data_IF_317386081460
#
_entry.id   IF_317386081460
#
_cell.length_a   1.000
_cell.length_b   1.000
_cell.length_c   1.000
_cell.angle_alpha   90.00
_cell.angle_beta   90.00
_cell.angle_gamma   90.00
#
_symmetry.space_group_name_H-M   'P 1'
#
loop_
_entity.id
_entity.type
_entity.pdbx_description
1 polymer ?
#
# COMPACT_ATOMS: atom_id res chain seq x y z
N UNK A 1 38.43 -4.34 26.44
CA UNK A 1 39.44 -4.62 25.46
C UNK A 1 38.20 -5.19 23.78
N UNK A 2 38.50 -4.17 23.09
CA UNK A 2 37.93 -3.98 21.65
C UNK A 2 39.02 -4.16 20.95
N UNK A 3 39.19 -4.28 20.07
CA UNK A 3 40.08 -4.62 18.38
C UNK A 3 38.88 -3.63 17.53
N UNK A 4 39.96 -2.28 17.48
CA UNK A 4 38.94 -1.06 16.71
C UNK A 4 39.65 -2.04 15.32
N UNK A 5 39.15 -1.73 14.04
CA UNK A 5 39.68 -2.29 12.31
C UNK A 5 38.77 -1.08 11.98
N UNK A 6 40.16 -0.67 11.21
CA UNK A 6 39.79 1.05 10.34
C UNK A 6 39.58 0.27 8.89
N UNK A 7 38.59 0.71 8.60
CA UNK A 7 37.73 0.52 6.93
C UNK A 7 38.16 1.74 6.33
N UNK A 8 39.42 1.26 5.13
CA UNK A 8 39.92 2.13 3.82
C UNK A 8 38.40 2.25 3.19
N UNK A 9 38.23 3.00 2.31
CA UNK A 9 37.40 3.09 1.53
C UNK A 9 38.08 2.35 -0.19
N UNK A 10 37.49 1.44 -0.97
CA UNK A 10 38.12 1.33 -1.95
C UNK A 10 37.37 2.33 -3.26
N UNK A 11 38.45 2.87 -4.09
CA UNK A 11 38.06 3.60 -5.25
C UNK A 11 37.99 2.70 -6.12
N UNK A 12 37.12 3.76 -7.28
CA UNK A 12 36.70 3.13 -8.34
C UNK A 12 37.20 2.56 -9.66
N UNK A 13 37.08 1.09 -9.77
CA UNK A 13 37.35 0.87 -11.12
C UNK A 13 37.01 -0.83 -11.44
N UNK A 14 35.91 -1.25 -11.91
CA UNK A 14 36.47 -2.24 -12.97
C UNK A 14 35.50 -2.94 -13.29
N UNK A 15 34.56 -2.70 -14.26
CA UNK A 15 33.63 -3.31 -15.04
C UNK A 15 33.53 -4.65 -15.20
N UNK A 16 32.38 -5.84 -15.06
CA UNK A 16 32.40 -6.82 -16.38
C UNK A 16 33.07 -8.18 -16.13
N UNK A 17 33.24 -8.86 -15.32
CA UNK A 17 34.07 -10.60 -15.53
C UNK A 17 33.48 -11.54 -15.91
N UNK A 18 32.15 -11.77 -16.28
CA UNK A 18 31.27 -12.95 -17.11
C UNK A 18 31.00 -13.41 -18.15
N UNK A 19 31.67 -12.35 -19.27
CA UNK A 19 30.74 -12.40 -20.56
C UNK A 19 31.85 -13.33 -21.60
N UNK A 20 33.42 -13.78 -21.43
CA UNK A 20 34.23 -14.42 -21.96
C UNK A 20 34.05 -15.79 -21.98
N UNK A 21 33.27 -16.58 -21.76
CA UNK A 21 33.24 -18.49 -21.60
C UNK A 21 31.74 -18.46 -23.13
N UNK A 22 31.37 -17.86 -24.14
CA UNK A 22 30.54 -18.55 -24.64
C UNK A 22 31.31 -17.98 -26.18
N UNK A 23 32.19 -18.80 -26.62
CA UNK A 23 32.56 -18.93 -28.05
C UNK A 23 33.02 -20.31 -28.25
N UNK A 24 32.16 -21.36 -29.02
CA UNK A 24 32.35 -22.19 -29.39
C UNK A 24 31.58 -23.25 -29.72
N UNK A 25 30.77 -22.83 -31.19
CA UNK A 25 30.59 -24.15 -32.10
C UNK A 25 28.62 -23.86 -32.70
N UNK A 26 28.30 -23.30 -33.43
CA UNK A 26 27.45 -22.94 -34.22
C UNK A 26 26.08 -24.45 -34.63
N UNK A 27 25.41 -24.00 -34.46
CA UNK A 27 24.23 -25.20 -35.17
C UNK A 27 22.35 -24.34 -34.90
N UNK A 28 21.80 -23.90 -35.81
CA UNK A 28 20.00 -23.60 -35.65
C UNK A 28 19.61 -22.32 -35.99
N UNK A 29 19.16 -22.02 -36.74
CA UNK A 29 18.49 -20.73 -36.86
C UNK A 29 17.12 -21.30 -36.74
N UNK A 30 16.09 -20.45 -36.24
CA UNK A 30 14.65 -20.51 -36.17
C UNK A 30 13.68 -21.27 -34.86
N UNK A 31 14.01 -21.52 -33.85
CA UNK A 31 13.04 -21.15 -32.53
C UNK A 31 13.06 -19.80 -31.94
N UNK A 32 13.89 -18.93 -31.87
CA UNK A 32 13.32 -17.59 -30.50
C UNK A 32 13.06 -16.33 -31.53
N UNK A 33 12.96 -16.04 -32.75
CA UNK A 33 13.03 -14.91 -33.07
C UNK A 33 11.73 -14.32 -33.21
N UNK A 34 10.98 -14.62 -32.37
CA UNK A 34 9.42 -14.35 -32.82
C UNK A 34 8.38 -13.45 -31.54
N UNK A 35 9.36 -13.21 -30.58
CA UNK A 35 8.88 -12.83 -29.40
C UNK A 35 10.05 -11.44 -29.07
N UNK A 36 10.75 -10.88 -29.89
CA UNK A 36 11.67 -9.92 -29.22
C UNK A 36 11.58 -8.38 -30.75
N UNK A 37 10.29 -8.46 -30.53
CA UNK A 37 10.01 -7.29 -31.64
C UNK A 37 8.70 -6.10 -30.75
N UNK A 38 9.43 -5.23 -29.55
CA UNK A 38 9.50 -3.83 -29.00
C UNK A 38 9.74 -3.78 -27.93
N UNK A 39 11.11 -3.83 -27.61
CA UNK A 39 11.63 -3.33 -26.32
C UNK A 39 12.11 -2.40 -26.68
N UNK A 40 11.01 -1.08 -25.60
CA UNK A 40 11.72 0.12 -25.93
C UNK A 40 13.71 0.43 -25.79
N UNK A 41 14.30 1.12 -26.66
CA UNK A 41 16.14 0.93 -26.40
C UNK A 41 16.20 2.04 -25.04
N UNK A 42 16.92 1.24 -24.65
CA UNK A 42 17.93 1.99 -23.24
C UNK A 42 18.28 3.48 -23.46
N UNK A 43 17.92 4.32 -24.51
CA UNK A 43 18.10 5.50 -25.12
C UNK A 43 16.91 6.29 -24.16
N UNK A 44 15.96 5.76 -24.23
CA UNK A 44 15.13 6.29 -23.37
C UNK A 44 14.61 7.07 -22.26
N UNK A 45 15.67 6.38 -20.99
CA UNK A 45 15.40 6.55 -19.89
C UNK A 45 16.24 7.71 -18.93
N UNK A 46 17.00 8.92 -20.22
CA UNK A 46 17.69 9.58 -19.51
C UNK A 46 16.51 11.06 -19.97
N UNK A 47 15.17 11.02 -19.90
CA UNK A 47 14.67 12.56 -20.08
C UNK A 47 13.62 12.45 -19.07
N UNK A 48 13.97 13.53 -18.07
CA UNK A 48 13.02 13.58 -17.29
C UNK A 48 12.02 13.97 -17.37
N UNK A 49 11.04 13.83 -16.26
CA UNK A 49 9.41 14.19 -16.15
C UNK A 49 9.52 15.43 -16.36
N UNK A 50 9.25 15.69 -17.52
CA UNK A 50 8.83 17.21 -17.51
C UNK A 50 7.09 17.24 -18.38
N UNK A 51 6.35 17.50 -17.05
CA UNK A 51 5.54 17.81 -17.36
C UNK A 51 5.26 19.16 -17.68
N UNK A 52 4.99 19.21 -18.97
CA UNK A 52 4.74 20.78 -20.00
C UNK A 52 3.20 21.13 -19.14
N UNK A 53 3.14 22.19 -18.88
CA UNK A 53 2.30 23.28 -19.14
C UNK A 53 1.03 23.03 -19.83
N UNK A 54 1.60 23.11 -21.06
CA UNK A 54 0.79 22.73 -22.25
C UNK A 54 -0.64 21.69 -22.18
N UNK A 55 -0.02 20.32 -21.36
CA UNK A 55 -1.06 18.86 -21.25
C UNK A 55 -1.85 19.24 -20.21
N UNK A 56 -2.14 19.94 -19.08
CA UNK A 56 -2.91 20.28 -18.00
C UNK A 56 -3.96 21.34 -18.69
N UNK A 57 -3.58 22.20 -19.43
CA UNK A 57 -4.81 23.45 -19.78
C UNK A 57 -5.67 22.50 -21.06
N UNK A 58 -5.32 21.51 -22.11
CA UNK A 58 -5.93 21.06 -23.15
C UNK A 58 -7.27 20.21 -22.93
N UNK A 59 -7.11 20.28 -21.45
CA UNK A 59 -8.54 18.36 -21.32
C UNK A 59 -9.74 19.31 -20.33
N UNK A 60 -9.28 20.97 -20.03
CA UNK A 60 -10.76 21.82 -19.02
C UNK A 60 -11.22 22.80 -19.94
N UNK A 61 -11.33 22.56 -20.93
CA UNK A 61 -12.04 23.73 -21.30
C UNK A 61 -13.34 23.32 -22.94
N UNK A 62 -13.54 22.01 -23.06
CA UNK A 62 -14.65 21.79 -24.16
C UNK A 62 -15.94 21.32 -23.24
N UNK A 63 -16.79 22.25 -23.52
CA UNK A 63 -18.48 22.56 -22.89
C UNK A 63 -18.66 21.62 -23.47
N UNK A 64 -19.80 20.95 -22.84
CA UNK A 64 -20.95 19.87 -22.78
C UNK A 64 -21.60 20.67 -23.81
N UNK A 65 -22.45 20.47 -24.62
CA UNK A 65 -23.72 20.57 -25.22
C UNK A 65 -24.54 20.48 -24.36
N UNK A 66 -26.01 21.22 -24.39
CA UNK A 66 -26.99 21.15 -23.29
C UNK A 66 -27.86 20.22 -23.59
N UNK A 67 -27.88 18.96 -22.58
CA UNK A 67 -28.59 17.98 -23.01
C UNK A 67 -30.56 18.23 -22.55
N UNK A 68 -31.27 17.73 -22.83
CA UNK A 68 -33.04 17.82 -23.02
C UNK A 68 -33.09 17.45 -20.87
N UNK A 69 -34.00 17.97 -20.46
CA UNK A 69 -34.24 18.31 -19.09
C UNK A 69 -35.18 16.63 -19.12
N UNK A 70 -34.45 15.63 -18.55
CA UNK A 70 -34.91 14.27 -18.06
C UNK A 70 -35.61 14.53 -16.69
N UNK A 71 -37.33 14.02 -16.98
CA UNK A 71 -38.14 13.98 -15.67
C UNK A 71 -37.26 13.24 -14.63
N UNK A 72 -37.70 13.68 -13.33
CA UNK A 72 -37.20 12.80 -12.01
C UNK A 72 -38.03 11.71 -12.21
N UNK A 73 -37.64 10.16 -12.52
CA UNK A 73 -37.59 9.14 -11.38
C UNK A 73 -37.72 8.81 -10.21
N UNK A 74 -38.11 8.55 -9.73
CA UNK A 74 -38.06 8.33 -7.85
C UNK A 74 -37.29 7.09 -7.96
N UNK A 75 -35.88 7.47 -7.41
CA UNK A 75 -34.95 7.13 -7.54
C UNK A 75 -35.10 6.05 -5.83
N UNK A 76 -35.16 4.76 -6.02
CA UNK A 76 -35.51 3.88 -4.98
C UNK A 76 -33.84 4.08 -4.49
N UNK A 77 -33.75 3.51 -2.89
CA UNK A 77 -32.48 3.67 -2.39
C UNK A 77 -32.17 2.21 -2.74
N UNK A 78 -31.45 2.44 -3.83
CA UNK A 78 -29.71 1.65 -3.58
C UNK A 78 -29.18 1.54 -2.83
N UNK A 79 -29.47 0.76 -1.77
CA UNK A 79 -28.13 0.51 -0.48
C UNK A 79 -27.61 -0.64 -1.55
N UNK A 80 -26.90 -0.01 -1.79
CA UNK A 80 -26.05 -0.75 -2.20
C UNK A 80 -24.93 -1.55 -0.69
N UNK A 81 -24.87 -2.74 -1.02
CA UNK A 81 -24.52 -3.42 0.08
C UNK A 81 -22.75 -3.05 -0.29
N UNK A 82 -22.41 -2.05 0.92
CA UNK A 82 -20.53 -1.86 0.24
C UNK A 82 -19.78 -3.06 0.72
N UNK A 83 -19.15 -3.31 -0.39
CA UNK A 83 -18.35 -4.94 -0.51
C UNK A 83 -17.45 -5.19 0.91
N UNK A 84 -17.75 -6.81 1.63
CA UNK A 84 -16.99 -6.76 2.65
C UNK A 84 -17.54 -6.27 3.84
N UNK A 85 -18.30 -5.62 3.98
CA UNK A 85 -19.13 -5.28 5.25
C UNK A 85 -19.43 -6.47 6.18
N UNK A 86 -20.09 -7.43 5.19
CA UNK A 86 -20.99 -8.54 6.23
C UNK A 86 -20.00 -9.03 6.68
N UNK A 87 -18.42 -9.59 5.98
CA UNK A 87 -17.32 -10.62 6.52
C UNK A 87 -16.59 -9.44 7.82
N UNK A 88 -16.22 -8.17 7.47
CA UNK A 88 -16.04 -7.73 8.35
C UNK A 88 -16.78 -7.71 9.66
N UNK A 89 -18.45 -7.43 9.69
CA UNK A 89 -19.09 -7.45 10.83
C UNK A 89 -19.31 -9.43 12.02
N UNK A 90 -19.10 -9.86 10.69
CA UNK A 90 -19.06 -11.16 11.11
C UNK A 90 -17.87 -11.42 11.96
N UNK A 91 -16.54 -11.17 11.23
CA UNK A 91 -15.59 -11.05 11.93
C UNK A 91 -15.02 -10.08 13.57
N UNK A 92 -15.79 -9.08 13.47
CA UNK A 92 -15.71 -8.26 14.53
C UNK A 92 -16.91 -8.77 15.99
N UNK A 93 -17.77 -9.58 15.63
CA UNK A 93 -19.09 -10.40 16.33
C UNK A 93 -18.36 -11.52 16.83
N UNK A 94 -17.10 -12.43 15.95
CA UNK A 94 -16.44 -13.87 16.80
C UNK A 94 -15.40 -13.03 17.67
N UNK A 95 -14.55 -12.07 16.63
CA UNK A 95 -13.30 -11.28 17.58
C UNK A 95 -13.97 -10.65 18.82
N UNK A 96 -15.43 -9.90 19.40
CA UNK A 96 -15.79 -9.79 20.20
C UNK A 96 -16.06 -10.98 21.44
N UNK A 97 -16.87 -11.39 20.93
CA UNK A 97 -17.01 -12.96 21.56
C UNK A 97 -15.57 -13.51 22.42
N UNK A 98 -15.11 -13.65 21.33
CA UNK A 98 -13.21 -14.32 22.21
C UNK A 98 -12.40 -13.49 23.21
N UNK A 99 -13.02 -12.42 22.81
CA UNK A 99 -12.01 -11.07 23.97
C UNK A 99 -12.88 -11.02 25.19
N UNK A 100 -13.91 -11.38 25.20
CA UNK A 100 -15.09 -11.51 26.48
C UNK A 100 -14.58 -12.56 26.88
N UNK A 101 -14.58 -13.92 26.28
CA UNK A 101 -14.29 -15.17 26.86
C UNK A 101 -13.02 -15.58 27.29
N UNK A 102 -11.89 -14.66 26.86
CA UNK A 102 -10.39 -14.97 27.30
C UNK A 102 -9.83 -14.14 28.32
N UNK A 103 -10.02 -12.95 29.05
CA UNK A 103 -10.22 -12.53 29.78
C UNK A 103 -8.78 -11.66 29.97
N UNK A 104 -7.78 -11.96 30.24
CA UNK A 104 -6.60 -11.34 29.95
C UNK A 104 -5.95 -11.96 28.28
N UNK A 105 -5.84 -10.75 27.02
CA UNK A 105 -5.45 -11.10 25.89
C UNK A 105 -4.12 -11.27 25.84
N UNK A 106 -3.38 -12.09 24.99
CA UNK A 106 -2.02 -12.04 25.06
C UNK A 106 -1.42 -11.58 23.88
N UNK A 107 -0.48 -10.66 24.43
CA UNK A 107 0.41 -9.59 23.78
C UNK A 107 1.29 -10.40 22.88
N UNK A 108 1.35 -10.17 21.49
CA UNK A 108 2.21 -10.35 20.78
C UNK A 108 3.74 -10.39 21.13
N UNK A 109 4.86 -10.98 20.38
CA UNK A 109 6.55 -11.07 20.92
C UNK A 109 7.04 -9.99 20.26
N UNK A 110 6.79 -9.51 18.75
CA UNK A 110 7.52 -8.73 18.09
C UNK A 110 6.75 -7.48 17.92
N UNK A 111 6.89 -6.34 17.40
CA UNK A 111 6.14 -5.00 16.86
C UNK A 111 6.61 -3.73 18.27
N UNK A 112 5.98 -2.28 17.89
CA UNK A 112 6.11 -1.30 18.55
C UNK A 112 4.84 -1.30 19.05
N UNK A 113 3.66 -2.02 18.86
CA UNK A 113 2.53 -1.39 19.31
C UNK A 113 1.81 -2.59 20.23
N UNK A 114 0.90 -2.25 20.66
CA UNK A 114 -0.41 -3.25 21.38
C UNK A 114 -1.36 -3.94 20.38
N UNK A 115 -0.11 -5.31 20.35
CA UNK A 115 -1.24 -6.52 18.92
C UNK A 115 -1.23 -7.92 20.21
N UNK A 116 -2.83 -8.09 20.16
CA UNK A 116 -2.96 -8.72 20.70
C UNK A 116 -3.71 -10.49 20.02
N UNK A 117 -3.50 -11.30 20.07
CA UNK A 117 -4.03 -12.46 19.46
C UNK A 117 -5.16 -12.91 19.98
N UNK A 118 -6.27 -13.14 19.94
CA UNK A 118 -7.52 -13.48 19.55
C UNK A 118 -7.90 -14.79 19.84
N UNK A 119 -8.02 -16.07 20.55
CA UNK A 119 -8.35 -17.56 19.91
C UNK A 119 -10.12 -17.36 20.46
N UNK A 120 -10.58 -18.49 19.50
CA UNK A 120 -11.40 -19.36 20.00
C UNK A 120 -12.07 -20.06 21.07
N UNK A 121 -13.09 -20.59 21.77
CA UNK A 121 -13.03 -21.60 22.96
C UNK A 121 -12.47 -22.94 22.69
N UNK A 122 -11.88 -22.99 21.61
CA UNK A 122 -10.89 -23.77 21.22
C UNK A 122 -9.24 -23.69 21.51
N UNK A 123 -8.95 -22.78 21.51
CA UNK A 123 -7.70 -22.50 21.72
C UNK A 123 -7.25 -21.94 20.29
N UNK A 124 -8.20 -21.89 19.27
CA UNK A 124 -7.10 -21.65 17.91
C UNK A 124 -7.35 -20.13 17.33
N UNK A 125 -6.48 -19.66 17.03
CA UNK A 125 -5.90 -18.03 16.33
C UNK A 125 -7.14 -17.90 15.42
N UNK A 126 -8.14 -16.80 15.89
CA UNK A 126 -8.90 -16.56 15.28
C UNK A 126 -8.56 -14.87 14.38
N UNK A 127 -8.08 -13.52 14.99
CA UNK A 127 -7.54 -12.60 14.85
C UNK A 127 -6.47 -12.17 15.46
N UNK A 128 -5.97 -11.02 15.05
CA UNK A 128 -5.17 -10.17 16.08
C UNK A 128 -6.33 -8.68 16.00
N UNK A 129 -6.14 -8.57 17.27
CA UNK A 129 -6.85 -6.65 18.27
C UNK A 129 -5.38 -6.16 18.14
N UNK A 130 -5.45 -4.66 17.76
CA UNK A 130 -4.61 -3.51 17.88
C UNK A 130 -5.36 -2.37 18.38
N UNK A 131 -5.00 -2.23 19.88
CA UNK A 131 -5.93 -0.87 20.46
C UNK A 131 -5.54 -0.16 19.73
N UNK A 132 -6.34 1.35 19.20
CA UNK A 132 -5.66 2.33 18.90
C UNK A 132 -4.88 3.14 19.98
N UNK A 133 -4.92 3.32 21.38
CA UNK A 133 -4.65 3.46 22.67
C UNK A 133 -3.35 2.54 22.55
N UNK A 134 -3.11 2.19 22.45
CA UNK A 134 -2.05 1.12 22.01
C UNK A 134 -0.94 1.21 21.47
N UNK A 135 -1.07 2.03 20.06
CA UNK A 135 -0.31 2.02 19.07
C UNK A 135 1.27 2.34 19.03
N UNK A 136 2.06 2.55 18.35
CA UNK A 136 3.26 2.98 18.54
C UNK A 136 3.20 4.88 18.74
N UNK A 137 4.24 5.31 19.54
CA UNK A 137 3.39 6.33 20.30
C UNK A 137 2.34 6.92 20.74
N UNK A 138 1.76 5.88 21.06
CA UNK A 138 0.06 6.12 21.74
C UNK A 138 0.48 6.25 23.21
N UNK A 139 -0.81 6.88 24.16
CA UNK A 139 -0.73 7.19 25.28
C UNK A 139 -0.68 5.95 26.23
N UNK A 140 -0.95 4.60 26.36
CA UNK A 140 -1.10 3.41 26.74
C UNK A 140 -0.06 2.12 26.53
N UNK A 141 0.56 2.53 25.18
CA UNK A 141 1.79 1.63 24.69
C UNK A 141 2.54 0.45 25.33
N UNK A 142 1.73 -0.94 25.18
CA UNK A 142 2.41 -1.69 26.36
C UNK A 142 4.05 -2.04 26.56
N UNK A 143 4.59 -1.50 25.16
CA UNK A 143 6.24 -1.51 25.10
C UNK A 143 6.63 -0.86 25.35
N UNK A 144 6.18 0.25 26.27
CA UNK A 144 6.76 1.62 26.26
C UNK A 144 7.02 2.80 25.82
N UNK A 145 6.84 2.68 24.31
CA UNK A 145 7.06 3.77 23.12
C UNK A 145 5.69 4.54 23.60
N UNK A 146 5.90 5.26 23.93
CA UNK A 146 4.76 6.62 24.51
C UNK A 146 5.07 7.97 24.37
N UNK A 147 4.54 8.85 23.65
CA UNK A 147 4.55 10.19 23.57
C UNK A 147 3.61 10.86 24.52
N UNK A 148 3.99 11.41 25.81
CA UNK A 148 3.45 11.89 26.92
C UNK A 148 2.67 13.39 25.99
N UNK A 149 1.15 13.16 26.65
CA UNK A 149 0.29 14.27 26.31
C UNK A 149 -0.29 13.90 24.66
N UNK A 150 0.15 12.62 24.05
CA UNK A 150 -0.27 12.65 22.92
C UNK A 150 -2.65 12.27 22.78
N UNK A 151 -2.91 13.23 22.61
CA UNK A 151 -4.32 12.80 22.24
C UNK A 151 -4.61 12.00 20.87
N UNK A 152 -5.45 10.62 21.30
CA UNK A 152 -5.57 9.87 19.84
C UNK A 152 -6.54 10.59 18.63
N UNK A 153 -5.82 10.41 17.46
CA UNK A 153 -6.39 10.96 16.68
C UNK A 153 -6.31 12.69 15.87
N UNK A 154 -5.54 13.54 17.38
CA UNK A 154 -5.61 14.81 17.17
C UNK A 154 -4.04 15.69 17.41
N UNK A 155 -2.92 14.29 17.84
CA UNK A 155 -1.90 14.80 18.27
C UNK A 155 -1.21 14.28 16.88
N UNK A 156 -0.20 14.54 16.01
CA UNK A 156 0.98 14.16 14.90
C UNK A 156 1.27 13.02 15.19
N UNK A 157 1.57 12.72 14.65
CA UNK A 157 2.71 11.18 14.84
C UNK A 157 4.28 11.74 14.94
N UNK A 158 4.61 11.46 16.29
CA UNK A 158 6.07 12.03 15.97
C UNK A 158 7.13 11.82 15.35
N UNK A 159 7.46 10.78 14.90
CA UNK A 159 8.18 10.13 13.61
C UNK A 159 7.80 9.89 12.42
N UNK A 160 6.27 9.99 12.13
CA UNK A 160 5.71 9.48 10.72
C UNK A 160 5.07 10.75 10.18
N UNK A 161 5.36 11.86 9.50
CA UNK A 161 4.95 13.04 9.33
C UNK A 161 3.77 12.47 8.27
N UNK A 162 2.63 13.55 8.23
CA UNK A 162 1.19 13.03 7.67
C UNK A 162 0.41 11.86 8.59
N UNK A 163 1.04 11.43 9.33
CA UNK A 163 -0.10 10.75 10.33
C UNK A 163 -0.45 11.29 12.10
N UNK A 164 -1.44 10.75 12.21
CA UNK A 164 -1.97 11.41 14.06
C UNK A 164 -1.76 9.78 14.61
N UNK A 165 -1.21 9.76 16.04
CA UNK A 165 -1.38 8.91 16.57
C UNK A 165 -2.73 8.29 17.17
N UNK A 166 -3.16 6.92 16.96
CA UNK A 166 -4.27 6.00 17.51
C UNK A 166 -5.09 5.90 16.53
N UNK A 167 -4.84 6.78 14.55
CA UNK A 167 -5.38 7.00 13.48
C UNK A 167 -5.33 5.45 12.71
N UNK A 168 -4.31 4.32 13.21
CA UNK A 168 -3.93 3.18 12.20
C UNK A 168 -4.94 2.12 12.22
N UNK A 169 -5.66 2.07 12.89
CA UNK A 169 -7.05 1.48 13.01
C UNK A 169 -7.79 1.95 11.80
N UNK A 170 -8.02 2.83 11.64
CA UNK A 170 -8.87 3.03 10.50
C UNK A 170 -8.49 3.14 9.11
N UNK A 171 -7.51 2.82 9.08
CA UNK A 171 -6.62 2.54 8.00
C UNK A 171 -6.38 1.08 7.58
N UNK A 172 -5.91 0.19 8.61
CA UNK A 172 -6.23 -0.85 8.60
C UNK A 172 -7.89 -1.68 7.87
N UNK A 173 -8.82 -0.94 8.22
CA UNK A 173 -9.68 -1.23 7.89
C UNK A 173 -10.37 -0.59 6.38
N UNK A 174 -9.55 0.49 6.31
CA UNK A 174 -9.61 1.67 4.32
C UNK A 174 -9.23 0.17 3.77
N UNK A 175 -7.76 -0.16 4.15
CA UNK A 175 -6.74 -1.22 3.45
C UNK A 175 -7.84 -2.02 2.49
N UNK A 176 -8.91 -2.89 4.21
CA UNK A 176 -9.77 -4.09 3.35
C UNK A 176 -10.78 -4.14 2.99
N UNK A 177 -11.12 -3.34 3.16
CA UNK A 177 -12.67 -2.07 2.10
C UNK A 177 -12.38 -2.42 0.62
N UNK A 178 -11.19 -1.01 0.84
CA UNK A 178 -10.80 -0.90 -0.53
C UNK A 178 -10.28 -2.21 -1.38
N UNK A 179 -9.34 -3.16 -0.62
CA UNK A 179 -9.41 -4.52 -1.84
C UNK A 179 -10.61 -5.17 -1.71
N UNK A 180 -11.39 -5.35 -0.89
CA UNK A 180 -12.86 -6.02 -0.74
C UNK A 180 -13.53 -5.43 -1.86
N UNK A 181 -13.69 -4.03 -2.46
CA UNK A 181 -14.47 -3.39 -3.32
C UNK A 181 -14.08 -3.57 -4.78
N UNK A 182 -13.34 -4.63 -4.73
CA UNK A 182 -12.68 -4.61 -6.70
C UNK A 182 -11.91 -6.67 -5.97
N UNK A 183 -13.30 -7.47 -5.62
CA UNK A 183 -12.87 -8.60 -5.59
C UNK A 183 -11.41 -9.59 -4.53
N UNK A 184 -10.88 -8.80 -3.53
CA UNK A 184 -10.01 -9.17 -2.55
C UNK A 184 -8.50 -9.55 -3.81
N UNK A 185 -8.68 -8.35 -4.94
CA UNK A 185 -7.60 -8.67 -5.43
C UNK A 185 -6.02 -8.79 -4.97
N UNK A 186 -5.92 -8.17 -4.06
CA UNK A 186 -4.70 -8.42 -2.73
C UNK A 186 -4.61 -8.71 -2.29
N UNK A 187 -5.42 -9.55 -1.85
CA UNK A 187 -5.91 -10.86 -0.51
C UNK A 187 -5.79 -9.72 0.93
N UNK A 188 -6.35 -8.81 0.90
CA UNK A 188 -5.92 -8.39 2.49
C UNK A 188 -6.88 -8.69 3.52
N UNK A 189 -6.57 -9.86 4.81
CA UNK A 189 -7.57 -10.51 5.32
C UNK A 189 -8.20 -9.47 5.80
N UNK A 190 -9.43 -9.71 6.55
CA UNK A 190 -10.58 -9.40 6.72
C UNK A 190 -10.37 -8.14 8.07
N UNK A 191 -11.01 -7.38 7.86
CA UNK A 191 -10.63 -6.48 8.85
C UNK A 191 -11.89 -5.65 8.98
N UNK A 192 -12.00 -5.30 10.39
CA UNK A 192 -13.25 -4.09 10.93
C UNK A 192 -12.42 -4.04 12.39
N UNK A 193 -13.26 -1.96 12.38
CA UNK A 193 -12.98 -1.77 13.87
C UNK A 193 -13.71 -2.44 14.90
N UNK A 194 -13.54 -2.95 16.20
CA UNK A 194 -14.22 -3.30 17.06
C UNK A 194 -13.66 -2.35 18.57
N UNK A 195 -14.98 -2.81 19.43
CA UNK A 195 -14.30 -2.16 21.41
C UNK A 195 -14.48 -3.58 21.90
N UNK A 196 -13.26 -3.58 22.40
CA UNK A 196 -12.92 -5.22 22.85
C UNK A 196 -12.25 -4.77 24.81
N UNK A 197 -12.89 -5.60 25.13
CA UNK A 197 -11.81 -5.50 26.41
C UNK A 197 -10.26 -6.50 26.70
N UNK A 198 -9.85 -5.71 26.80
CA UNK A 198 -8.53 -6.22 27.89
C UNK A 198 -7.99 -6.03 29.10
N UNK A 199 -8.22 -6.96 29.87
CA UNK A 199 -8.58 -7.29 31.29
C UNK A 199 -9.66 -7.12 31.66
N UNK A 200 -9.42 -5.59 32.27
CA UNK A 200 -10.66 -4.76 32.69
C UNK A 200 -11.07 -3.93 31.80
N UNK A 201 -10.41 -3.13 30.76
CA UNK A 201 -10.34 -1.53 29.77
C UNK A 201 -11.01 -2.00 28.64
N UNK A 202 -11.78 -1.62 28.36
CA UNK A 202 -12.29 -1.04 26.79
C UNK A 202 -11.70 -0.34 26.07
N UNK A 203 -11.10 -1.06 25.19
CA UNK A 203 -10.32 -0.63 24.02
C UNK A 203 -10.91 -0.79 22.58
N UNK A 204 -11.18 1.04 21.44
CA UNK A 204 -11.33 0.75 20.44
C UNK A 204 -10.01 0.26 20.20
N UNK A 205 -10.40 0.07 18.75
CA UNK A 205 -8.96 -0.87 17.97
C UNK A 205 -9.68 -1.55 16.36
N UNK A 206 -8.97 -2.06 15.85
CA UNK A 206 -9.04 -2.91 14.47
C UNK A 206 -8.90 -4.47 14.99
N UNK A 207 -9.42 -5.00 14.64
CA UNK A 207 -9.54 -6.49 14.51
C UNK A 207 -8.90 -7.12 13.01
N UNK A 208 -8.18 -7.60 12.86
CA UNK A 208 -7.52 -8.41 11.57
C UNK A 208 -7.93 -9.98 11.66
N UNK A 209 -8.57 -10.78 10.95
CA UNK A 209 -8.72 -12.12 10.45
C UNK A 209 -7.43 -12.86 10.63
N UNK A 210 -6.78 -13.31 11.55
CA UNK A 210 -5.98 -14.28 11.90
C UNK A 210 -5.53 -15.66 10.56
N UNK A 211 -4.34 -15.49 9.86
CA UNK A 211 -3.89 -16.22 8.86
C UNK A 211 -2.92 -16.82 9.27
N UNK A 212 -3.15 -18.17 8.75
CA UNK A 212 -2.53 -19.07 9.31
C UNK A 212 -0.98 -19.32 8.46
N UNK A 213 -0.34 -19.00 8.56
CA UNK A 213 0.95 -18.55 7.53
C UNK A 213 2.53 -19.53 8.14
N UNK A 214 3.32 -19.96 7.31
CA UNK A 214 4.73 -20.70 7.74
C UNK A 214 5.61 -20.13 7.74
N UNK A 215 5.62 -18.48 7.99
CA UNK A 215 6.92 -18.19 7.76
C UNK A 215 5.95 -16.50 6.70
N UNK A 216 7.39 -15.39 7.26
CA UNK A 216 6.94 -13.81 6.48
C UNK A 216 7.79 -14.04 5.54
N UNK A 217 7.50 -12.99 4.24
CA UNK A 217 8.43 -13.21 3.21
C UNK A 217 10.00 -12.70 4.09
N UNK A 218 10.17 -11.98 4.94
CA UNK A 218 11.55 -11.88 6.04
C UNK A 218 12.31 -13.16 5.47
N UNK A 219 11.70 -14.04 5.65
CA UNK A 219 12.58 -15.65 6.24
C UNK A 219 12.86 -15.88 4.88
N UNK A 220 12.12 -15.83 3.71
CA UNK A 220 12.49 -16.53 2.16
C UNK A 220 13.10 -15.83 1.15
N UNK A 221 13.90 -16.28 0.16
CA UNK A 221 14.78 -16.06 -0.58
C UNK A 221 13.36 -15.33 -1.67
N UNK A 222 13.77 -14.45 -2.42
CA UNK A 222 12.39 -13.44 -2.92
C UNK A 222 12.29 -14.29 -4.62
N UNK A 223 13.52 -15.14 -4.89
CA UNK A 223 13.11 -15.85 -6.21
C UNK A 223 12.13 -17.27 -5.93
N UNK A 224 11.86 -17.29 -4.51
CA UNK A 224 10.29 -17.92 -4.25
C UNK A 224 9.14 -17.32 -4.32
N UNK A 225 8.66 -16.06 -4.63
CA UNK A 225 8.15 -15.37 -4.75
C UNK A 225 7.23 -15.37 -6.22
N UNK A 226 5.79 -15.40 -6.42
CA UNK A 226 5.72 -15.22 -8.00
C UNK A 226 5.51 -13.88 -8.24
N UNK A 227 5.69 -13.55 -9.16
CA UNK A 227 5.23 -12.11 -10.62
C UNK A 227 3.97 -11.95 -10.16
N UNK A 228 2.89 -12.19 -9.67
CA UNK A 228 1.34 -12.14 -9.71
C UNK A 228 0.99 -12.06 -8.17
N UNK A 229 1.44 -12.21 -7.18
CA UNK A 229 1.40 -12.08 -6.03
C UNK A 229 1.93 -10.58 -5.75
N UNK A 230 3.67 -10.72 -6.10
CA UNK A 230 3.81 -9.05 -5.88
C UNK A 230 3.48 -8.24 -6.31
N UNK A 231 2.86 -8.23 -7.76
CA UNK A 231 2.41 -6.92 -8.38
C UNK A 231 0.67 -6.84 -7.78
N UNK A 232 0.16 -7.90 -7.37
CA UNK A 232 -1.05 -7.30 -6.51
C UNK A 232 -0.76 -6.71 -5.36
N UNK A 233 0.23 -7.01 -4.10
CA UNK A 233 0.23 -6.30 -2.99
C UNK A 233 1.51 -4.93 -3.59
N UNK A 234 2.36 -4.80 -4.22
CA UNK A 234 2.28 -3.43 -4.90
C UNK A 234 1.21 -2.70 -5.66
N UNK A 235 0.85 -3.23 -6.16
CA UNK A 235 -0.67 -2.24 -7.05
C UNK A 235 -1.56 -1.33 -5.61
N UNK A 236 -1.86 -2.52 -4.47
CA UNK A 236 -2.30 -2.06 -3.73
C UNK A 236 -1.29 -1.23 -2.68
N UNK A 237 -0.15 -1.51 -2.38
CA UNK A 237 0.91 -0.10 -1.28
C UNK A 237 1.21 1.04 -2.40
N UNK A 238 1.19 1.27 -3.60
CA UNK A 238 0.88 2.12 -4.29
C UNK A 238 -0.04 2.87 -4.63
N UNK A 239 -1.50 2.19 -4.52
CA UNK A 239 -2.78 2.98 -4.58
C UNK A 239 -3.03 3.63 -2.68
N UNK A 240 -2.10 2.81 -1.64
CA UNK A 240 -2.20 3.74 -0.57
C UNK A 240 -0.95 4.32 -0.41
N UNK A 241 -0.24 4.70 -1.16
CA UNK A 241 0.59 5.13 -0.37
C UNK A 241 1.33 4.54 0.61
N UNK A 242 1.80 3.21 0.98
CA UNK A 242 1.89 2.64 1.88
C UNK A 242 3.76 3.15 2.36
N UNK A 243 3.80 3.55 4.01
CA UNK A 243 5.01 4.13 3.95
C UNK A 243 5.69 3.04 5.23
N UNK A 244 5.03 1.69 4.64
CA UNK A 244 5.66 1.19 5.82
C UNK A 244 5.94 -0.80 4.78
N UNK A 245 5.82 -0.79 3.70
CA UNK A 245 5.76 -2.14 3.34
C UNK A 245 7.15 -2.42 3.38
N UNK A 246 7.42 -3.53 4.21
CA UNK A 246 8.58 -4.81 4.58
C UNK A 246 8.59 -5.73 4.13
N UNK A 247 9.14 -6.71 3.91
CA UNK A 247 9.21 -8.51 3.61
C UNK A 247 8.85 -8.71 4.61
N UNK A 248 8.94 -8.57 6.09
CA UNK A 248 7.59 -8.98 7.52
C UNK A 248 6.15 -8.31 7.65
N UNK A 249 6.03 -7.69 6.46
CA UNK A 249 4.47 -7.10 6.53
C UNK A 249 3.68 -8.37 5.29
N UNK A 250 4.56 -9.47 5.04
CA UNK A 250 3.82 -9.88 4.14
C UNK A 250 3.74 -11.60 4.26
N UNK A 251 2.69 -12.24 4.33
CA UNK A 251 3.04 -13.92 5.02
C UNK A 251 3.03 -14.35 3.49
N UNK A 252 3.40 -15.50 4.20
CA UNK A 252 3.79 -16.79 3.16
C UNK A 252 2.82 -18.13 3.63
N UNK A 253 1.68 -18.04 2.66
CA UNK A 253 0.97 -19.43 2.87
C UNK A 253 1.03 -20.28 1.50
N UNK A 254 1.82 -21.85 2.43
CA UNK A 254 1.72 -22.80 1.72
C UNK A 254 0.73 -23.20 0.43
N UNK A 255 0.51 -23.33 -0.80
CA UNK A 255 -0.71 -23.67 -1.75
C UNK A 255 -0.20 -25.15 -2.84
N UNK A 256 -1.46 -25.58 -2.86
CA UNK A 256 -1.37 -26.78 -3.76
C UNK A 256 -1.01 -25.86 -5.25
N UNK A 257 -0.77 -25.14 -5.46
CA UNK A 257 -1.00 -23.95 -6.55
C UNK A 257 0.65 -24.98 -7.46
N UNK A 258 0.93 -25.23 -8.63
CA UNK A 258 1.68 -26.22 -9.16
C UNK A 258 2.39 -24.57 -9.64
N UNK A 259 1.96 -23.47 -9.75
CA UNK A 259 2.10 -22.47 -10.42
C UNK A 259 3.19 -21.35 -9.46
N UNK A 260 2.96 -21.18 -7.93
CA UNK A 260 3.70 -21.09 -6.90
C UNK A 260 3.85 -21.66 -6.29
N UNK A 261 5.05 -21.50 -5.22
CA UNK A 261 5.22 -22.05 -3.73
C UNK A 261 4.68 -21.50 -2.55
N UNK A 262 4.42 -20.27 -2.78
CA UNK A 262 3.68 -19.53 -1.90
C UNK A 262 2.34 -18.72 -1.98
N UNK A 263 1.27 -18.59 -1.90
CA UNK A 263 0.11 -17.71 -1.54
C UNK A 263 0.94 -16.61 -1.12
N UNK A 264 1.33 -15.21 -1.18
CA UNK A 264 1.66 -13.88 0.02
C UNK A 264 0.07 -13.19 -0.12
N UNK A 265 0.50 -13.41 1.74
CA UNK A 265 -0.78 -12.38 1.89
C UNK A 265 -0.52 -10.97 2.53
N UNK A 266 -0.78 -9.25 2.54
CA UNK A 266 -0.24 -8.54 2.58
C UNK A 266 -1.31 -8.30 3.91
N UNK A 267 -0.16 -7.82 5.41
CA UNK A 267 -0.92 -6.91 6.23
C UNK A 267 -0.25 -6.08 7.13
N UNK A 268 -0.96 -5.60 7.95
CA UNK A 268 -0.44 -4.12 8.80
C UNK A 268 -0.27 -3.05 7.60
N UNK A 269 -1.57 -2.58 7.53
CA UNK A 269 -1.48 -1.42 6.87
C UNK A 269 -1.72 -0.39 7.76
N UNK A 270 -1.67 -0.26 9.27
CA UNK A 270 -1.38 1.05 9.76
C UNK A 270 -1.03 2.43 9.26
N UNK A 271 0.18 2.31 8.68
CA UNK A 271 1.05 3.45 8.23
C UNK A 271 1.15 3.57 6.61
N UNK A 272 -0.78 3.89 6.32
CA UNK A 272 -1.15 3.96 5.13
C UNK A 272 -1.63 5.49 4.76
N UNK A 273 -2.03 6.21 3.30
CA UNK A 273 -3.04 6.97 3.74
C UNK A 273 -2.31 8.36 4.23
N UNK A 274 -1.24 8.31 3.97
CA UNK A 274 -0.39 9.97 4.63
C UNK A 274 -1.43 10.87 3.96
N UNK A 275 -1.09 12.18 5.25
CA UNK A 275 -1.90 13.55 4.50
C UNK A 275 -1.02 14.04 3.24
N UNK A 276 -1.62 14.20 2.13
CA UNK A 276 -0.60 14.81 1.16
C UNK A 276 0.34 15.37 0.94
N UNK A 277 0.57 16.40 1.86
CA UNK A 277 1.58 17.10 2.36
C UNK A 277 2.51 16.47 2.80
N UNK A 278 2.71 15.40 2.62
CA UNK A 278 3.55 14.34 3.48
C UNK A 278 3.69 13.28 2.99
N UNK A 279 3.94 13.42 1.20
CA UNK A 279 4.49 12.11 0.72
C UNK A 279 5.86 12.05 0.61
N UNK A 280 6.60 11.70 1.18
CA UNK A 280 7.86 11.76 1.76
C UNK A 280 8.35 10.41 2.25
N UNK A 281 7.22 9.41 2.94
CA UNK A 281 7.61 8.19 3.27
C UNK A 281 7.52 7.15 2.79
N UNK A 282 6.89 6.60 1.71
CA UNK A 282 6.66 5.82 0.60
C UNK A 282 7.79 4.82 1.12
N UNK A 283 7.93 3.23 1.52
CA UNK A 283 8.42 2.52 2.09
C UNK A 283 8.09 1.58 1.46
N UNK A 284 8.70 0.58 0.06
CA UNK A 284 8.51 -0.88 -0.48
C UNK A 284 9.39 -1.49 -1.14
N UNK A 285 9.69 -2.51 0.18
CA UNK A 285 10.43 -3.35 -0.21
C UNK A 285 10.68 -4.88 -1.22
N UNK A 286 9.35 -5.06 -1.75
CA UNK A 286 9.07 -5.21 -3.09
C UNK A 286 9.42 -4.45 -4.49
N UNK A 287 9.92 -3.23 -4.29
CA UNK A 287 10.20 -2.19 -5.40
C UNK A 287 11.80 -2.92 -5.76
N UNK A 288 12.69 -3.47 -4.65
CA UNK A 288 13.97 -4.25 -5.02
C UNK A 288 13.98 -5.22 -5.47
N UNK A 289 12.72 -6.10 -5.93
CA UNK A 289 12.94 -7.51 -5.83
C UNK A 289 12.40 -7.59 -7.81
N UNK A 290 13.01 -8.50 -8.22
CA UNK A 290 12.95 -8.91 -9.63
C UNK A 290 11.50 -8.65 -10.48
N UNK A 291 10.73 -9.60 -9.61
CA UNK A 291 9.15 -9.47 -9.81
C UNK A 291 8.78 -8.15 -10.15
N UNK A 292 9.02 -7.18 -9.36
CA UNK A 292 8.50 -5.83 -9.68
C UNK A 292 8.79 -4.90 -10.92
N UNK A 293 9.76 -5.36 -12.01
CA UNK A 293 10.37 -5.26 -13.22
C UNK A 293 9.95 -5.95 -14.13
N UNK A 294 8.93 -6.80 -14.21
CA UNK A 294 8.10 -7.63 -15.07
C UNK A 294 7.32 -7.10 -15.57
N UNK A 295 6.36 -6.78 -17.05
CA UNK A 295 5.01 -6.42 -17.02
C UNK A 295 4.00 -7.22 -16.69
N UNK A 296 3.09 -6.17 -16.33
CA UNK A 296 1.67 -6.41 -15.62
C UNK A 296 1.26 -7.55 -16.65
N UNK A 297 0.53 -8.06 -16.01
CA UNK A 297 -0.46 -9.01 -16.56
C UNK A 297 -1.92 -8.48 -16.64
N UNK A 298 -2.37 -9.20 -17.53
CA UNK A 298 -3.85 -8.73 -18.33
C UNK A 298 -5.37 -8.42 -17.04
N UNK A 299 -4.94 -9.40 -16.51
CA UNK A 299 -5.64 -9.37 -14.98
C UNK A 299 -5.40 -8.09 -14.18
N UNK A 300 -3.84 -7.70 -14.43
CA UNK A 300 -3.46 -6.33 -13.30
C UNK A 300 -3.73 -5.77 -14.27
N UNK A 301 -3.54 -5.69 -15.40
CA UNK A 301 -3.85 -4.01 -15.90
C UNK A 301 -5.34 -3.99 -15.77
N UNK A 302 -6.55 -4.61 -15.73
CA UNK A 302 -7.71 -4.48 -15.83
C UNK A 302 -8.14 -4.37 -14.69
N UNK A 303 -7.57 -4.65 -13.46
CA UNK A 303 -7.88 -4.12 -12.44
C UNK A 303 -7.51 -2.90 -12.01
N UNK A 304 -6.35 -2.56 -12.22
CA UNK A 304 -6.07 -1.33 -12.25
C UNK A 304 -7.00 -0.35 -12.93
N UNK A 305 -7.57 -0.45 -14.11
CA UNK A 305 -8.23 -0.07 -15.17
C UNK A 305 -9.38 0.59 -14.65
N UNK A 306 -10.08 -0.94 -13.68
CA UNK A 306 -11.06 -1.35 -13.00
C UNK A 306 -11.42 0.30 -11.73
N UNK A 307 -10.62 0.57 -11.20
CA UNK A 307 -10.10 1.43 -9.61
C UNK A 307 -10.81 2.54 -10.43
N UNK A 308 -12.23 3.16 -9.32
CA UNK A 308 -13.07 4.49 -9.62
C UNK A 308 -12.57 5.01 -8.26
N UNK A 309 -11.68 6.44 -8.49
CA UNK A 309 -10.93 6.88 -7.25
C UNK A 309 -12.32 8.14 -6.67
N UNK A 310 -13.62 8.03 -7.17
CA UNK A 310 -14.73 8.49 -6.85
C UNK A 310 -15.16 7.80 -5.63
N UNK A 311 -15.81 6.82 -6.18
CA UNK A 311 -16.37 5.61 -5.48
C UNK A 311 -15.80 5.62 -4.08
N UNK A 312 -14.05 5.12 -4.38
CA UNK A 312 -13.34 5.10 -3.21
C UNK A 312 -13.38 5.93 -2.15
N UNK A 313 -13.55 6.91 -2.47
CA UNK A 313 -13.43 8.23 -1.73
C UNK A 313 -14.60 8.24 -0.99
N UNK A 314 -15.76 7.69 -1.23
CA UNK A 314 -16.83 7.81 -0.39
C UNK A 314 -16.92 7.09 0.18
N UNK A 315 -16.35 5.92 0.04
CA UNK A 315 -15.79 4.67 0.75
C UNK A 315 -15.41 4.90 2.04
N UNK A 316 -13.98 5.87 1.84
CA UNK A 316 -13.19 6.39 2.93
C UNK A 316 -13.51 7.59 3.77
N UNK A 317 -14.50 8.31 3.17
CA UNK A 317 -15.59 9.05 3.77
C UNK A 317 -16.11 8.49 5.03
N UNK A 318 -17.34 7.40 4.60
CA UNK A 318 -17.45 7.19 5.32
C UNK A 318 -17.16 5.97 6.58
N UNK A 319 -15.69 5.75 6.23
CA UNK A 319 -14.75 5.40 7.45
C UNK A 319 -13.95 6.45 8.63
N UNK A 320 -14.43 8.12 7.80
CA UNK A 320 -14.29 9.01 8.90
C UNK A 320 -12.46 9.20 8.73
N UNK A 321 -12.44 8.82 7.12
CA UNK A 321 -10.49 9.18 6.71
C UNK A 321 -10.52 11.12 6.29
N UNK A 322 -10.00 11.97 6.80
CA UNK A 322 -9.54 12.90 6.59
C UNK A 322 -9.89 13.46 4.99
N UNK A 323 -10.05 14.02 4.78
CA UNK A 323 -10.24 14.77 3.24
C UNK A 323 -8.45 14.53 2.15
N UNK A 324 -7.27 15.26 3.41
CA UNK A 324 -6.00 15.04 3.32
C UNK A 324 -5.45 13.91 2.76
N UNK A 325 -5.99 12.73 3.38
CA UNK A 325 -5.49 11.25 3.46
C UNK A 325 -6.23 10.76 2.12
N UNK A 326 -7.51 11.09 2.14
CA UNK A 326 -8.35 10.77 0.79
C UNK A 326 -7.65 10.80 -1.11
N UNK A 327 -7.20 12.17 -0.58
CA UNK A 327 -6.96 12.93 -2.10
C UNK A 327 -5.42 11.98 -1.69
N UNK A 328 -4.51 11.79 -1.40
CA UNK A 328 -3.45 10.79 -1.28
C UNK A 328 -3.80 9.50 -2.28
N UNK A 329 -4.87 8.90 -1.67
CA UNK A 329 -5.57 7.75 -2.56
C UNK A 329 -5.60 8.40 -4.02
N UNK A 330 -6.49 9.18 -4.13
CA UNK A 330 -7.35 9.93 -5.71
C UNK A 330 -5.56 9.95 -6.39
N UNK A 331 -4.65 10.37 -5.82
CA UNK A 331 -3.34 10.82 -6.47
C UNK A 331 -2.54 10.04 -6.92
N UNK A 332 -2.28 8.84 -5.87
CA UNK A 332 -1.84 7.93 -6.18
C UNK A 332 -2.30 6.66 -7.19
N UNK A 333 -4.03 6.50 -6.97
CA UNK A 333 -4.77 5.76 -8.14
C UNK A 333 -4.48 6.65 -9.52
N UNK A 334 -4.31 7.51 -9.60
CA UNK A 334 -4.50 8.21 -10.64
C UNK A 334 -3.31 8.47 -11.50
N UNK A 335 -2.08 8.30 -10.69
CA UNK A 335 -0.48 8.27 -11.10
C UNK A 335 -0.53 7.19 -11.57
N UNK A 336 -0.81 5.66 -10.83
CA UNK A 336 -0.87 3.85 -10.96
C UNK A 336 -1.53 4.08 -12.31
N UNK A 337 -2.68 4.81 -13.00
CA UNK A 337 -3.22 4.20 -13.42
C UNK A 337 -2.92 4.86 -14.93
N UNK A 338 -2.58 6.47 -15.12
CA UNK A 338 -1.24 6.58 -16.00
C UNK A 338 -0.17 5.86 -16.36
N UNK A 339 0.54 6.04 -15.13
CA UNK A 339 1.71 4.84 -16.05
C UNK A 339 1.53 3.23 -16.06
N UNK A 340 0.37 3.05 -15.74
CA UNK A 340 0.17 1.51 -16.13
C UNK A 340 -0.15 1.55 -17.96
N UNK A 341 -1.38 2.58 -17.53
CA UNK A 341 -1.28 2.57 -19.47
C UNK A 341 -0.47 3.19 -20.54
N UNK A 342 0.89 4.14 -19.41
CA UNK A 342 1.77 3.86 -20.62
C UNK A 342 2.92 2.94 -20.72
N UNK A 343 2.44 1.86 -20.21
CA UNK A 343 3.25 0.77 -20.46
C UNK A 343 4.38 0.75 -18.79
N UNK A 344 4.35 1.25 -18.31
CA UNK A 344 5.09 1.08 -17.09
C UNK A 344 5.41 -0.16 -15.95
N UNK A 345 6.27 0.11 -15.62
CA UNK A 345 6.01 -1.81 -14.91
C UNK A 345 6.31 -0.77 -13.15
N UNK A 346 5.78 -1.80 -12.41
CA UNK A 346 5.79 -1.14 -11.03
C UNK A 346 6.92 -1.00 -10.41
N UNK A 347 7.84 -1.52 -10.58
CA UNK A 347 9.26 -0.68 -10.58
C UNK A 347 9.10 0.56 -10.76
N UNK A 348 9.47 1.00 -12.43
CA UNK A 348 9.26 2.51 -12.77
C UNK A 348 8.18 3.35 -12.00
N UNK A 349 7.10 2.85 -11.96
CA UNK A 349 6.17 3.14 -10.69
C UNK A 349 6.90 3.86 -9.29
N UNK A 350 7.22 2.38 -8.78
CA UNK A 350 7.82 2.85 -7.62
C UNK A 350 8.79 3.91 -7.61
N UNK A 351 9.84 3.77 -8.10
CA UNK A 351 11.13 4.53 -8.54
C UNK A 351 10.76 6.02 -8.74
N UNK A 352 8.90 6.45 -9.14
CA UNK A 352 8.70 7.70 -8.93
C UNK A 352 8.25 8.25 -7.57
N UNK A 353 7.63 7.40 -7.03
CA UNK A 353 6.96 7.54 -5.60
C UNK A 353 7.84 7.56 -4.01
N UNK A 354 8.75 5.98 -4.37
CA UNK A 354 9.98 5.79 -2.98
C UNK A 354 10.83 7.07 -3.29
N UNK A 355 11.00 7.20 -1.90
CA UNK A 355 12.47 8.71 -2.10
C UNK A 355 13.88 7.88 -2.86
N UNK A 356 14.48 8.46 -3.36
CA UNK A 356 16.22 7.06 -3.48
C UNK A 356 16.79 7.94 -2.33
N UNK A 357 18.65 7.13 -2.31
CA UNK A 357 19.49 7.20 -1.74
C UNK A 357 19.10 7.39 -0.12
N UNK A 358 18.52 6.11 0.17
CA UNK A 358 18.37 6.23 1.98
C UNK A 358 16.85 6.95 2.47
N UNK A 359 16.14 7.57 1.25
CA UNK A 359 15.28 8.65 1.90
C UNK A 359 15.63 9.94 1.27
N UNK A 360 16.81 10.44 1.39
CA UNK A 360 17.46 11.56 1.23
C UNK A 360 17.41 12.62 -0.07
N UNK A 361 16.78 11.55 -0.91
CA UNK A 361 16.61 12.65 -2.09
C UNK A 361 15.01 12.29 -2.77
N UNK A 362 14.56 13.58 -2.70
CA UNK A 362 13.29 13.71 -2.64
C UNK A 362 12.21 12.66 -3.92
N UNK A 363 11.55 12.14 -4.27
CA UNK A 363 10.76 11.27 -5.31
C UNK A 363 10.02 12.57 -6.22
N UNK A 364 9.95 12.02 -7.47
CA UNK A 364 9.79 12.79 -8.27
C UNK A 364 7.91 13.30 -8.55
N UNK A 365 7.64 12.45 -6.95
CA UNK A 365 5.96 12.59 -6.88
C UNK A 365 5.58 14.04 -6.01
N UNK A 366 6.89 14.30 -4.94
CA UNK A 366 6.95 15.21 -4.40
C UNK A 366 6.60 16.72 -5.13
N UNK A 367 7.27 16.82 -6.15
CA UNK A 367 7.37 18.29 -7.35
C UNK A 367 5.59 18.34 -7.67
N UNK A 368 5.20 16.73 -8.02
CA UNK A 368 3.47 16.88 -8.04
C UNK A 368 2.58 18.40 -7.21
N UNK A 369 2.40 18.23 -5.87
CA UNK A 369 2.07 18.84 -5.53
C UNK A 369 1.72 20.41 -5.14
N UNK A 370 3.19 20.71 -5.72
CA UNK A 370 4.19 22.11 -5.81
C UNK A 370 2.85 22.84 -7.11
N UNK A 371 2.77 22.06 -7.97
CA UNK A 371 2.44 22.52 -9.55
C UNK A 371 0.61 22.58 -9.27
N UNK A 372 -0.04 21.62 -9.08
CA UNK A 372 -1.40 21.40 -8.92
C UNK A 372 -1.80 22.74 -8.38
N UNK A 373 -1.07 22.84 -7.13
CA UNK A 373 -1.77 24.34 -6.02
C UNK A 373 -1.08 25.63 -6.34
N UNK A 374 -0.18 25.93 -6.77
CA UNK A 374 0.54 27.54 -6.89
C UNK A 374 -0.75 27.81 -8.84
N UNK A 375 -1.04 26.95 -9.99
CA UNK A 375 -1.23 26.97 -10.55
C UNK A 375 -3.11 27.76 -10.39
N UNK A 376 -3.26 27.05 -8.96
CA UNK A 376 -4.58 27.76 -9.03
C UNK A 376 -4.62 29.46 -8.03
N UNK A 377 -3.70 29.49 -7.31
CA UNK A 377 -3.41 30.91 -6.41
C UNK A 377 -2.90 31.81 -7.88
N UNK A 378 -2.46 31.49 -9.10
CA UNK A 378 -2.09 32.88 -9.98
C UNK A 378 -3.54 32.71 -10.88
N UNK A 379 -3.91 31.33 -11.00
CA UNK A 379 -5.31 31.96 -11.52
C UNK A 379 -6.30 33.05 -10.95
N UNK A 380 -6.41 33.34 -9.99
CA UNK A 380 -7.17 34.33 -8.94
C UNK A 380 -6.45 35.86 -9.11
N UNK A 381 -4.99 35.34 -9.06
CA UNK A 381 -4.51 36.86 -9.12
C UNK A 381 -4.33 37.64 -10.57
N UNK A 382 -4.61 36.68 -11.79
CA UNK A 382 -4.54 37.45 -13.20
C UNK A 382 -6.07 37.81 -13.54
N UNK A 383 -6.90 37.61 -12.28
CA UNK A 383 -8.51 38.53 -12.26
C UNK A 383 -8.42 39.60 -11.65
N UNK A 384 -7.86 40.59 -11.37
CA UNK A 384 -8.25 41.96 -10.89
C UNK A 384 -7.74 43.21 -11.72
#
# INVERSE_FOLDING_TARGET
>A
MFPTRIFTSPTVSEQSSWLQALKGKTAGADVFSALAKKAPSKKTLTKPFALSKEYVTKRWGRGQAAATPLQPTRVQPLVQEVPGVSAAMALRQKALHAAVASGDLVLTKDGCGGAYLLCDDDEAPIAIFKPRDEEFMAPHNPRGYVSHGAVLGESLHPTRKGFRVGNGALREVAAFMLDAAYEHFSGVPVTSLVTAPIGTTWKEGSVQAFVPSESSAEDMGTRQFSVHDVHKIAILDLRLFNTDRHAGNILLQSTNDKTTKYKMVPIDHGLTLPSYQHLDGATFDWLHWPQAKFPLSAAAIAHVQSLDTTRDAILLRSLGLPEDCILTMQISTMLLQKAVAAGYSLYDIGMLVQRDGLGDLPSQLEDVPHVVFTGRQRAQSDTV
#
